data_IF_020132869037
#
_entry.id   IF_020132869037
#
_cell.length_a   1.000
_cell.length_b   1.000
_cell.length_c   1.000
_cell.angle_alpha   90.00
_cell.angle_beta   90.00
_cell.angle_gamma   90.00
#
_symmetry.space_group_name_H-M   'P 1'
#
loop_
_entity.id
_entity.type
_entity.pdbx_description
1 polymer ?
#
# COMPACT_ATOMS: atom_id res chain seq x y z
N UNK A 1 19.48 20.34 6.98
CA UNK A 1 18.43 20.35 6.21
C UNK A 1 16.58 20.13 7.30
N UNK A 2 16.22 20.97 7.52
CA UNK A 2 15.38 21.40 8.64
C UNK A 2 14.24 20.26 8.62
N UNK A 3 13.87 19.36 7.96
CA UNK A 3 12.33 17.99 7.42
C UNK A 3 13.04 17.28 6.82
N UNK A 4 13.21 15.89 7.55
CA UNK A 4 14.15 14.96 7.71
C UNK A 4 13.45 13.57 7.39
N UNK A 5 11.99 13.74 7.48
CA UNK A 5 11.26 12.76 6.95
C UNK A 5 9.95 13.04 7.67
N UNK A 6 8.77 11.54 6.95
CA UNK A 6 7.71 11.61 7.73
C UNK A 6 7.66 11.28 9.07
N UNK A 7 6.89 11.56 9.95
CA UNK A 7 7.07 11.74 11.54
C UNK A 7 5.95 10.39 11.46
N UNK A 8 4.23 11.20 10.95
CA UNK A 8 3.35 10.14 11.27
C UNK A 8 2.58 10.30 10.24
N UNK A 9 1.45 9.81 10.15
CA UNK A 9 0.02 10.22 9.34
C UNK A 9 -0.71 10.05 9.92
N UNK A 10 -2.08 10.58 9.46
CA UNK A 10 -3.41 10.65 10.69
C UNK A 10 -4.46 10.18 9.70
N UNK A 11 -5.06 8.88 10.06
CA UNK A 11 -6.32 8.77 9.69
C UNK A 11 -7.61 8.66 9.91
N UNK A 12 -8.98 8.71 9.67
CA UNK A 12 -9.83 9.01 10.76
C UNK A 12 -10.71 7.25 10.07
N UNK A 13 -11.66 7.36 11.27
CA UNK A 13 -12.58 6.13 11.49
C UNK A 13 -14.12 6.65 11.96
N UNK A 14 -15.21 6.16 11.51
CA UNK A 14 -16.41 6.39 12.22
C UNK A 14 -16.04 6.49 13.60
N UNK A 15 -17.05 7.48 14.39
CA UNK A 15 -16.90 7.82 15.63
C UNK A 15 -17.22 6.28 16.77
N UNK A 16 -16.79 5.75 17.68
CA UNK A 16 -16.80 4.67 18.49
C UNK A 16 -16.09 3.58 17.47
N UNK A 17 -15.43 3.04 16.75
CA UNK A 17 -14.94 2.27 15.92
C UNK A 17 -13.39 2.43 15.88
N UNK A 18 -12.48 2.55 17.33
CA UNK A 18 -11.27 2.85 17.43
C UNK A 18 -10.94 1.13 17.63
N UNK A 19 -11.68 0.29 18.09
CA UNK A 19 -11.32 -0.82 18.61
C UNK A 19 -11.26 -1.70 17.11
N UNK A 20 -12.04 -1.42 16.10
CA UNK A 20 -12.07 -2.04 14.99
C UNK A 20 -10.70 -1.77 14.61
N UNK A 21 -10.27 -0.36 14.51
CA UNK A 21 -8.66 -0.22 14.02
C UNK A 21 -7.65 -0.48 15.17
N UNK A 22 -7.62 -0.67 16.16
CA UNK A 22 -6.78 -1.70 16.48
C UNK A 22 -6.56 -3.21 16.21
N UNK A 23 -7.89 -3.72 16.09
CA UNK A 23 -7.99 -5.42 15.49
C UNK A 23 -7.37 -5.58 14.21
N UNK A 24 -7.54 -4.20 13.31
CA UNK A 24 -6.66 -4.44 12.00
C UNK A 24 -5.66 -4.25 11.77
N UNK A 25 -5.20 -3.01 12.76
CA UNK A 25 -4.02 -2.52 12.67
C UNK A 25 -2.82 -3.31 13.32
N UNK A 26 -2.78 -3.56 14.72
CA UNK A 26 -2.43 -4.74 15.49
C UNK A 26 -2.70 -6.01 14.95
N UNK A 27 -3.79 -6.38 15.55
CA UNK A 27 -4.05 -7.77 14.87
C UNK A 27 -3.60 -8.67 13.45
N UNK A 28 -3.63 -7.78 12.34
CA UNK A 28 -3.82 -7.79 11.28
C UNK A 28 -1.97 -7.45 10.40
N UNK A 29 -2.06 -6.17 10.21
CA UNK A 29 -0.67 -5.62 9.81
C UNK A 29 0.30 -5.64 11.00
N UNK A 30 -0.04 -6.47 12.10
CA UNK A 30 1.12 -6.40 13.39
C UNK A 30 1.59 -5.00 13.92
N UNK A 31 0.98 -3.84 13.76
CA UNK A 31 1.50 -2.70 14.22
C UNK A 31 1.35 -2.67 15.98
N UNK A 32 2.65 -1.75 16.19
CA UNK A 32 2.35 -1.57 17.88
C UNK A 32 1.67 -0.82 18.69
N UNK A 33 0.40 -1.22 19.01
CA UNK A 33 -0.42 -0.05 20.00
C UNK A 33 0.49 1.00 20.82
N UNK A 34 0.82 2.49 20.59
CA UNK A 34 1.28 3.11 21.54
C UNK A 34 0.09 4.42 22.56
N UNK A 35 0.67 3.91 23.64
CA UNK A 35 -0.25 4.87 24.70
C UNK A 35 -0.40 6.57 23.69
N UNK A 36 -1.62 6.72 23.93
CA UNK A 36 -2.05 8.23 23.85
C UNK A 36 -2.29 8.96 25.10
N UNK A 37 -2.40 10.42 24.99
CA UNK A 37 -2.73 10.82 26.35
C UNK A 37 -3.91 10.02 26.92
N UNK A 38 -4.15 10.35 28.58
CA UNK A 38 -4.79 9.77 28.96
C UNK A 38 -6.15 10.23 28.75
N UNK A 39 -6.70 11.72 28.34
CA UNK A 39 -7.43 12.22 28.59
C UNK A 39 -7.96 11.98 26.99
N UNK A 40 -7.31 11.62 26.15
CA UNK A 40 -7.64 10.99 24.48
C UNK A 40 -7.74 9.42 24.37
N UNK A 41 -7.81 8.82 25.15
CA UNK A 41 -7.59 7.19 24.90
C UNK A 41 -8.64 6.36 24.56
N UNK A 42 -9.80 7.35 24.36
CA UNK A 42 -11.07 6.85 23.77
C UNK A 42 -11.63 7.58 22.33
N UNK A 43 -10.42 8.75 22.28
CA UNK A 43 -10.74 9.54 20.75
C UNK A 43 -9.68 9.19 19.96
N UNK A 44 -8.42 8.72 20.01
CA UNK A 44 -7.69 8.28 19.45
C UNK A 44 -6.55 7.19 19.68
N UNK A 45 -6.03 6.50 18.45
CA UNK A 45 -5.34 5.52 18.67
C UNK A 45 -3.86 5.99 17.86
N UNK A 46 -2.84 5.39 18.52
CA UNK A 46 -1.72 5.87 17.83
C UNK A 46 -0.62 4.08 17.78
N UNK A 47 -0.25 4.26 16.53
CA UNK A 47 0.45 2.61 16.18
C UNK A 47 1.93 2.99 15.87
N UNK A 48 2.68 2.34 16.03
CA UNK A 48 4.41 1.91 15.66
C UNK A 48 4.67 1.50 14.44
N UNK A 49 5.37 1.88 13.95
CA UNK A 49 5.77 1.30 12.37
C UNK A 49 6.93 0.38 12.52
N UNK A 50 7.15 -0.61 13.55
CA UNK A 50 8.53 -1.55 13.66
C UNK A 50 8.88 -0.37 14.78
N UNK A 51 10.27 -0.66 14.34
CA UNK A 51 11.34 0.54 15.18
C UNK A 51 11.58 1.61 14.78
N UNK A 52 11.18 2.01 13.03
CA UNK A 52 11.04 3.32 12.47
C UNK A 52 11.07 4.40 13.34
N UNK A 53 10.39 4.55 14.34
CA UNK A 53 10.22 6.11 14.96
C UNK A 53 8.32 6.80 14.38
N UNK A 54 8.73 6.15 12.82
CA UNK A 54 7.15 6.64 12.15
C UNK A 54 5.98 5.70 12.90
N UNK A 55 4.96 6.86 12.67
CA UNK A 55 3.70 6.41 13.29
C UNK A 55 2.37 6.58 12.39
N UNK A 56 1.09 5.32 12.59
CA UNK A 56 -0.22 5.72 12.12
C UNK A 56 -1.12 6.26 13.23
N UNK A 57 -1.51 7.41 13.04
CA UNK A 57 -2.39 8.20 14.10
C UNK A 57 -3.31 7.89 13.49
N UNK A 58 -4.46 7.61 14.31
CA UNK A 58 -6.20 7.07 14.14
C UNK A 58 -7.04 7.91 14.62
N UNK A 59 -8.17 9.14 14.24
CA UNK A 59 -9.09 9.88 15.01
C UNK A 59 -10.43 9.34 14.44
N UNK A 60 -11.29 9.97 15.18
CA UNK A 60 -12.64 10.43 14.52
C UNK A 60 -13.06 11.25 13.43
N UNK A 61 -13.38 10.79 12.38
CA UNK A 61 -13.93 11.68 11.23
C UNK A 61 -14.60 11.67 11.64
N UNK A 62 -15.25 13.16 10.38
CA UNK A 62 -16.73 14.01 10.28
C UNK A 62 -17.71 13.06 9.57
N UNK A 63 -18.87 13.14 9.38
CA UNK A 63 -19.73 12.22 8.24
C UNK A 63 -19.49 12.30 6.80
N UNK A 64 -19.19 13.55 6.59
CA UNK A 64 -18.60 13.75 5.14
C UNK A 64 -17.20 13.23 4.29
N UNK A 65 -16.73 12.57 5.62
CA UNK A 65 -15.07 12.24 5.33
C UNK A 65 -15.78 10.58 4.76
N UNK A 66 -17.18 9.84 4.89
CA UNK A 66 -17.46 8.59 4.83
C UNK A 66 -18.79 8.73 3.54
N UNK A 67 -18.91 10.31 3.13
CA UNK A 67 -19.96 9.78 1.95
C UNK A 67 -19.47 9.10 1.05
N UNK A 68 -18.53 9.14 0.55
CA UNK A 68 -17.56 8.40 -0.94
C UNK A 68 -16.45 7.62 -0.64
N UNK A 69 -16.22 6.60 -1.18
CA UNK A 69 -14.57 6.01 -1.24
C UNK A 69 -14.06 7.19 -1.59
N UNK A 70 -12.44 6.74 -0.89
CA UNK A 70 -11.51 7.37 -1.08
C UNK A 70 -10.31 6.64 -1.75
N UNK A 71 -9.67 7.11 -2.77
CA UNK A 71 -8.44 7.34 -3.51
C UNK A 71 -7.64 7.04 -2.40
N UNK A 72 -7.33 7.84 -1.47
CA UNK A 72 -6.16 8.21 -0.44
C UNK A 72 -5.69 6.91 0.45
N UNK A 73 -4.78 6.86 0.31
CA UNK A 73 -4.34 5.76 0.96
C UNK A 73 -2.41 6.17 1.60
N UNK A 74 -2.39 5.60 2.72
CA UNK A 74 -0.95 5.55 3.03
C UNK A 74 -0.08 4.02 2.20
N UNK A 75 0.92 4.24 1.86
CA UNK A 75 1.80 3.18 1.51
C UNK A 75 3.22 2.93 2.67
N UNK A 76 2.74 1.30 2.65
CA UNK A 76 3.65 1.22 3.42
C UNK A 76 4.79 0.14 3.42
N UNK A 77 6.13 0.46 3.61
CA UNK A 77 6.83 -0.22 3.42
C UNK A 77 7.27 -1.43 3.86
N UNK A 78 7.52 -3.04 3.29
CA UNK A 78 7.98 -3.90 3.64
C UNK A 78 9.15 -4.19 3.35
N UNK A 79 9.63 -4.95 4.42
CA UNK A 79 11.27 -5.34 4.47
C UNK A 79 12.02 -6.22 2.87
N UNK A 80 10.73 -7.25 2.36
CA UNK A 80 10.71 -8.23 1.72
C UNK A 80 9.79 -8.34 0.43
N UNK A 81 10.31 -8.61 -0.56
CA UNK A 81 8.71 -9.35 -1.12
C UNK A 81 8.61 -10.72 -0.44
N UNK A 82 9.04 -11.55 0.64
CA UNK A 82 8.85 -12.43 0.87
C UNK A 82 7.67 -11.93 2.29
N UNK A 83 8.48 -11.12 2.75
CA UNK A 83 7.29 -9.87 4.11
C UNK A 83 6.26 -9.80 3.12
N UNK A 84 6.44 -9.21 2.00
CA UNK A 84 5.03 -8.52 1.58
C UNK A 84 3.90 -9.77 1.26
N UNK A 85 4.56 -10.89 0.72
CA UNK A 85 3.31 -11.79 0.02
C UNK A 85 3.12 -12.58 1.91
N UNK A 86 3.75 -12.66 2.90
CA UNK A 86 3.20 -13.23 4.09
C UNK A 86 1.96 -11.94 4.67
N UNK A 87 2.69 -10.62 4.58
CA UNK A 87 1.23 -9.77 5.10
C UNK A 87 0.00 -9.44 4.42
N UNK A 88 0.03 -9.29 3.03
CA UNK A 88 -0.82 -10.38 1.84
C UNK A 88 -1.36 -11.19 2.23
N UNK A 89 -1.14 -12.68 2.49
CA UNK A 89 -1.81 -13.61 3.64
C UNK A 89 -2.61 -13.65 4.42
N UNK A 90 -2.39 -12.68 5.84
CA UNK A 90 -2.84 -12.02 6.65
C UNK A 90 -3.61 -11.46 6.70
N UNK A 91 -3.40 -10.48 5.51
CA UNK A 91 -5.00 -9.53 5.26
C UNK A 91 -6.00 -10.44 4.25
N UNK A 92 -5.23 -11.26 3.64
CA UNK A 92 -6.37 -12.01 3.00
C UNK A 92 -7.23 -12.59 3.62
N UNK A 93 -7.03 -13.70 4.81
CA UNK A 93 -7.17 -14.81 5.52
C UNK A 93 -8.28 -13.64 6.38
N UNK A 94 -7.77 -12.28 7.08
CA UNK A 94 -8.93 -11.49 7.59
C UNK A 94 -10.12 -11.08 6.81
N UNK A 95 -9.80 -10.71 5.61
CA UNK A 95 -10.93 -10.62 4.77
C UNK A 95 -12.10 -11.86 4.42
N UNK A 96 -11.08 -12.87 4.61
CA UNK A 96 -11.93 -13.82 3.78
C UNK A 96 -12.65 -14.28 5.55
N UNK A 97 -11.88 -14.24 7.02
CA UNK A 97 -12.96 -14.52 8.13
C UNK A 97 -13.87 -13.62 8.32
N UNK A 98 -13.79 -12.11 7.87
CA UNK A 98 -15.10 -11.14 7.61
C UNK A 98 -14.79 -11.12 8.96
N UNK A 99 -16.14 -10.08 9.21
CA UNK A 99 -16.25 -9.62 10.86
C UNK A 99 -16.19 -8.05 10.01
N UNK A 100 -16.69 -7.07 11.42
CA UNK A 100 -16.96 -5.49 11.10
C UNK A 100 -15.21 -5.16 10.78
N UNK A 101 -14.09 -5.35 11.71
CA UNK A 101 -13.18 -4.99 11.07
C UNK A 101 -12.09 -5.23 10.12
N UNK A 102 -12.75 -6.40 9.37
CA UNK A 102 -12.20 -6.72 8.15
C UNK A 102 -12.48 -5.62 7.07
N UNK A 103 -11.43 -5.86 5.95
CA UNK A 103 -11.15 -5.31 4.74
C UNK A 103 -12.56 -5.74 4.16
N UNK A 104 -13.36 -4.78 3.09
CA UNK A 104 -14.12 -5.69 2.23
C UNK A 104 -13.74 -5.77 0.49
N UNK A 105 -12.58 -5.89 0.72
CA UNK A 105 -11.90 -5.86 -0.77
C UNK A 105 -10.18 -6.20 -0.21
N UNK A 106 -9.83 -7.04 -0.79
CA UNK A 106 -8.44 -7.53 -0.83
C UNK A 106 -8.12 -8.22 -1.92
N UNK A 107 -6.57 -7.83 -2.17
CA UNK A 107 -6.14 -8.53 -3.19
C UNK A 107 -5.28 -10.48 -3.08
N UNK A 108 -6.01 -10.91 -3.51
CA UNK A 108 -5.45 -12.20 -3.15
C UNK A 108 -4.32 -12.67 -3.54
N UNK A 109 -3.47 -13.54 -2.90
CA UNK A 109 -2.37 -14.04 -3.17
C UNK A 109 -2.04 -14.81 -4.53
N UNK A 110 -1.12 -14.16 -5.15
CA UNK A 110 -1.08 -15.28 -6.34
C UNK A 110 -2.21 -14.78 -7.57
N UNK A 111 -2.99 -13.82 -7.18
CA UNK A 111 -3.94 -13.37 -7.96
C UNK A 111 -3.07 -12.37 -8.56
N UNK A 112 -4.03 -11.50 -9.64
CA UNK A 112 -3.68 -10.22 -9.95
C UNK A 112 -3.91 -8.51 -9.04
N UNK A 113 -3.03 -8.67 -8.84
CA UNK A 113 -3.29 -6.95 -8.13
C UNK A 113 -4.32 -5.93 -8.90
N UNK A 114 -4.84 -5.59 -8.06
CA UNK A 114 -6.00 -4.19 -8.41
C UNK A 114 -4.61 -2.81 -8.66
N UNK A 115 -5.36 -2.08 -9.16
CA UNK A 115 -4.36 -0.55 -9.79
C UNK A 115 -3.69 -0.88 -11.08
N UNK A 116 -3.48 0.39 -10.92
CA UNK A 116 -2.30 0.61 -12.36
C UNK A 116 -1.56 -0.81 -12.11
N UNK A 117 -0.54 -0.87 -13.72
CA UNK A 117 0.32 -1.92 -13.66
C UNK A 117 1.03 -1.77 -15.09
N UNK A 118 2.11 -1.78 -15.20
CA UNK A 118 3.23 -1.41 -15.44
C UNK A 118 5.28 -1.62 -15.04
N UNK A 119 5.76 -1.55 -15.90
CA UNK A 119 7.34 -1.50 -15.35
C UNK A 119 7.74 -0.66 -14.47
N UNK A 120 7.01 0.62 -14.42
CA UNK A 120 7.05 1.83 -13.38
C UNK A 120 6.97 1.25 -11.69
N UNK A 121 5.54 0.04 -11.75
CA UNK A 121 5.07 0.24 -10.56
C UNK A 121 5.74 -0.92 -9.55
N UNK A 122 6.04 -0.57 -8.64
CA UNK A 122 6.38 -1.86 -7.79
C UNK A 122 5.63 -3.08 -7.62
N UNK A 123 5.78 -3.92 -7.19
CA UNK A 123 5.18 -5.58 -6.71
C UNK A 123 4.54 -4.77 -5.10
N UNK A 124 3.08 -4.54 -5.08
CA UNK A 124 2.35 -4.41 -4.05
C UNK A 124 1.16 -5.03 -4.20
N UNK A 125 0.12 -4.67 -3.09
CA UNK A 125 -0.95 -5.54 -2.94
C UNK A 125 -2.13 -4.39 -2.10
N UNK A 126 -3.22 -4.47 -3.05
CA UNK A 126 -3.80 -3.84 -2.06
C UNK A 126 -5.35 -4.09 -1.35
N UNK A 127 -5.56 -3.62 -0.04
CA UNK A 127 -6.80 -3.98 0.57
C UNK A 127 -7.69 -2.61 1.33
N UNK A 128 -8.72 -2.81 0.93
CA UNK A 128 -9.84 -1.68 0.91
C UNK A 128 -10.80 -1.86 2.28
N UNK A 129 -11.51 -1.04 2.40
CA UNK A 129 -12.67 -0.98 3.27
C UNK A 129 -13.92 0.00 2.44
N UNK A 130 -14.85 -0.44 1.77
CA UNK A 130 -15.55 -0.39 1.14
C UNK A 130 -16.96 0.30 1.91
N UNK A 131 -17.39 1.44 1.16
CA UNK A 131 -18.39 2.63 2.53
C UNK A 131 -17.87 3.16 3.74
N UNK A 132 -17.19 4.25 3.87
CA UNK A 132 -17.05 4.85 5.13
C UNK A 132 -15.81 4.71 5.87
N UNK A 133 -15.28 4.26 5.19
CA UNK A 133 -13.62 4.17 6.60
C UNK A 133 -12.37 4.42 5.59
N UNK A 134 -11.26 5.17 5.51
CA UNK A 134 -10.04 5.32 4.52
C UNK A 134 -9.38 4.19 4.85
N UNK A 135 -9.95 2.98 4.95
CA UNK A 135 -8.36 2.21 5.00
C UNK A 135 -8.35 1.47 3.71
N UNK A 136 -8.04 2.05 2.82
CA UNK A 136 -7.09 1.79 1.76
C UNK A 136 -5.76 1.79 2.19
N UNK A 137 -5.06 1.31 1.82
CA UNK A 137 -3.47 0.88 2.28
C UNK A 137 -2.37 0.11 0.64
N UNK A 138 -2.10 0.68 0.68
CA UNK A 138 -0.43 -0.25 -0.86
C UNK A 138 0.80 -0.58 0.30
N UNK A 139 0.75 -1.65 0.34
CA UNK A 139 2.05 -2.02 0.77
C UNK A 139 3.08 -2.40 -0.32
N UNK A 140 3.99 -1.81 0.37
CA UNK A 140 5.43 -1.99 -1.28
C UNK A 140 6.44 -2.60 -0.72
N UNK A 141 6.92 -3.38 -1.40
CA UNK A 141 8.25 -3.93 -1.21
C UNK A 141 8.64 -2.19 -2.26
N UNK A 142 9.76 -1.69 -1.59
CA UNK A 142 10.65 -1.19 -2.08
C UNK A 142 12.02 -1.85 -2.70
N UNK A 143 12.18 -1.16 -4.06
CA UNK A 143 13.26 -1.88 -4.88
C UNK A 143 14.15 -1.74 -4.15
N UNK A 144 15.50 -2.81 -4.00
CA UNK A 144 16.78 -2.55 -3.59
C UNK A 144 17.33 -1.11 -4.05
N UNK A 145 17.83 -0.09 -3.37
CA UNK A 145 18.44 1.11 -3.86
C UNK A 145 19.03 0.73 -5.06
N UNK A 146 18.72 1.38 -6.18
CA UNK A 146 19.81 1.51 -7.21
C UNK A 146 20.90 1.63 -6.75
N UNK A 147 21.80 1.00 -7.07
CA UNK A 147 23.46 1.45 -6.52
C UNK A 147 23.17 2.79 -7.64
N UNK A 148 24.26 3.73 -6.92
CA UNK A 148 24.28 5.35 -7.72
C UNK A 148 25.43 4.58 -8.54
N UNK A 149 24.55 5.25 -9.96
CA UNK A 149 25.84 5.12 -11.26
C UNK A 149 25.68 4.09 -12.17
N UNK A 150 24.76 3.42 -12.93
CA UNK A 150 24.99 3.05 -14.03
C UNK A 150 24.51 4.44 -15.04
N UNK A 151 26.11 4.43 -15.87
CA UNK A 151 25.46 5.60 -16.69
C UNK A 151 24.56 4.72 -17.86
N UNK A 152 23.61 6.04 -18.52
CA UNK A 152 22.78 5.64 -19.38
C UNK A 152 23.72 4.98 -20.68
N UNK A 153 22.93 3.62 -21.15
CA UNK A 153 23.83 3.23 -22.33
C UNK A 153 23.06 4.18 -23.28
N UNK A 154 24.30 4.62 -24.18
CA UNK A 154 23.77 5.47 -25.52
C UNK A 154 24.15 4.04 -26.63
N UNK A 155 23.05 3.44 -26.73
CA UNK A 155 23.40 2.92 -28.14
C UNK A 155 23.21 3.53 -29.11
N UNK A 156 24.60 3.81 -29.81
CA UNK A 156 24.28 4.04 -31.41
C UNK A 156 24.62 2.88 -31.70
N UNK A 157 23.54 3.05 -32.63
CA UNK A 157 24.12 1.97 -34.39
C UNK A 157 23.16 2.45 -35.81
N UNK A 158 23.52 1.94 -36.28
CA UNK A 158 23.47 3.32 -37.59
C UNK A 158 22.35 2.28 -38.49
N UNK A 159 21.67 2.93 -39.22
CA UNK A 159 20.69 3.23 -39.72
C UNK A 159 21.41 2.23 -40.87
N UNK A 160 20.86 0.90 -41.47
CA UNK A 160 20.60 -0.05 -42.60
C UNK A 160 19.20 -0.43 -43.00
N UNK A 161 18.14 0.02 -43.94
CA UNK A 161 18.77 -0.01 -45.39
C UNK A 161 17.86 -1.09 -45.83
N UNK A 162 17.24 0.28 -47.09
CA UNK A 162 16.19 -0.31 -48.21
C UNK A 162 16.85 -1.79 -48.59
N UNK A 163 16.02 -2.64 -48.96
CA UNK A 163 15.95 -3.65 -49.82
C UNK A 163 14.57 -3.98 -50.35
N UNK A 164 13.63 -4.01 -51.21
CA UNK A 164 12.36 -4.97 -51.35
C UNK A 164 13.28 -5.72 -52.17
N UNK A 165 12.53 -7.21 -51.92
CA UNK A 165 12.73 -7.88 -52.94
C UNK A 165 11.46 -8.92 -53.60
N UNK A 166 11.17 -8.73 -55.18
CA UNK A 166 10.20 -9.22 -55.73
C UNK A 166 10.22 -10.75 -55.50
N UNK A 167 8.88 -11.44 -55.29
CA UNK A 167 8.39 -12.85 -55.72
C UNK A 167 7.98 -12.66 -57.24
N UNK A 168 7.97 -13.07 -58.37
CA UNK A 168 7.74 -13.45 -59.51
C UNK A 168 6.30 -14.27 -59.57
N UNK A 169 5.31 -14.04 -60.41
CA UNK A 169 4.05 -15.33 -60.74
C UNK A 169 5.14 -16.65 -61.71
N UNK A 170 5.07 -17.71 -61.71
CA UNK A 170 5.07 -18.75 -62.85
C UNK A 170 4.20 -20.20 -62.02
N UNK A 171 3.10 -20.74 -62.38
CA UNK A 171 2.43 -21.06 -63.70
C UNK A 171 1.21 -21.00 -63.60
#
# INVERSE_FOLDING_TARGET
MMITGLHHINLVVPPKTLHLAEEFYSGTLGLSRRAVPQLQRDTLAWFDIGDSGQQVHVAFGKAEDFMAPSSRHPCFRVASGEELVKLQQKVWEHYERGGEAAPKEADGPGEKNSGAQGVEYPTRFFARKRRSQPMAYDVRHAPNRAKPNQPARTDDSPAAGLEANRIEAAT
#
